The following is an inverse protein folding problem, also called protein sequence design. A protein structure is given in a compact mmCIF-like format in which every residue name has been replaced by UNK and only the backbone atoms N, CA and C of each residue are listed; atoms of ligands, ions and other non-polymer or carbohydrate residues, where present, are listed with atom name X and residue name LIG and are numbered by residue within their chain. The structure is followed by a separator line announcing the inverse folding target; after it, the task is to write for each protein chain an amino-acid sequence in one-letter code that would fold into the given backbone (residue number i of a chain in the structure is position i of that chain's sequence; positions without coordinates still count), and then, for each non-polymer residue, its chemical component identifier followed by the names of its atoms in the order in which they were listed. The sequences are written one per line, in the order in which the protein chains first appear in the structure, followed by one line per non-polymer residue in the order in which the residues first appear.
data_IF_854894384891
#
_entry.id   IF_854894384891
#
_cell.length_a   1.000
_cell.length_b   1.000
_cell.length_c   1.000
_cell.angle_alpha   90.00
_cell.angle_beta   90.00
_cell.angle_gamma   90.00
#
_symmetry.space_group_name_H-M   'P 1'
#
loop_
_entity.id
_entity.type
_entity.pdbx_description
1 polymer ?
#
# COMPACT_ATOMS: atom_id res chain seq x y z
N UNK A 1 12.04 -26.01 -16.40
CA UNK A 1 11.94 -27.22 -15.71
C UNK A 1 11.64 -26.34 -14.21
N UNK A 2 12.16 -25.37 -13.67
CA UNK A 2 11.95 -24.58 -12.48
C UNK A 2 10.44 -24.31 -11.96
N UNK A 3 10.02 -23.33 -12.87
CA UNK A 3 8.52 -22.73 -13.16
C UNK A 3 7.60 -24.05 -13.22
N UNK A 4 7.59 -25.09 -14.17
CA UNK A 4 6.88 -26.37 -13.55
C UNK A 4 6.96 -26.90 -12.92
N UNK A 5 7.98 -26.84 -12.02
CA UNK A 5 7.91 -27.58 -10.48
C UNK A 5 7.16 -26.36 -9.52
N UNK A 6 7.41 -25.29 -9.63
CA UNK A 6 6.77 -24.45 -8.69
C UNK A 6 5.13 -24.40 -9.00
N UNK A 7 4.83 -24.00 -10.08
CA UNK A 7 3.37 -24.33 -10.50
C UNK A 7 2.55 -25.92 -10.27
N UNK A 8 3.29 -26.92 -9.93
CA UNK A 8 3.08 -28.29 -9.27
C UNK A 8 2.97 -28.33 -7.88
N UNK A 9 3.99 -27.49 -6.78
CA UNK A 9 3.77 -27.55 -5.65
C UNK A 9 2.81 -26.56 -5.48
N UNK A 10 2.74 -25.67 -6.06
CA UNK A 10 1.45 -24.32 -6.13
C UNK A 10 -0.02 -25.05 -5.83
N UNK A 11 -0.28 -25.85 -7.27
CA UNK A 11 -1.07 -26.70 -6.94
C UNK A 11 -1.86 -27.45 -6.19
N UNK A 12 -1.17 -27.56 -5.07
CA UNK A 12 -1.32 -28.48 -3.89
C UNK A 12 -1.60 -27.62 -2.86
N UNK A 13 -1.66 -26.24 -2.54
CA UNK A 13 -1.89 -25.46 -1.65
C UNK A 13 -3.51 -25.27 -1.62
N UNK A 14 -3.52 -25.33 -0.32
CA UNK A 14 -5.16 -25.01 0.04
C UNK A 14 -5.32 -23.61 -0.49
N UNK A 15 -6.72 -23.40 -1.78
CA UNK A 15 -7.06 -22.00 -2.37
C UNK A 15 -8.33 -22.16 -2.08
N UNK A 16 -8.96 -22.41 -0.65
CA UNK A 16 -10.14 -22.24 -0.49
C UNK A 16 -10.45 -21.11 0.80
N UNK A 17 -10.64 -20.35 0.47
CA UNK A 17 -10.61 -19.05 1.11
C UNK A 17 -12.67 -18.65 1.70
N UNK A 18 -12.29 -18.44 2.78
CA UNK A 18 -13.83 -18.49 3.18
C UNK A 18 -14.27 -16.92 2.89
N UNK A 19 -15.54 -16.43 2.38
CA UNK A 19 -16.15 -15.14 2.43
C UNK A 19 -15.39 -14.37 4.11
N UNK A 20 -15.77 -14.64 4.86
CA UNK A 20 -15.00 -14.11 6.41
C UNK A 20 -13.97 -13.77 6.30
N UNK A 21 -12.52 -14.55 5.65
CA UNK A 21 -11.29 -14.47 5.48
C UNK A 21 -11.15 -13.38 4.05
N UNK A 22 -11.46 -13.45 3.42
CA UNK A 22 -11.73 -12.34 2.25
C UNK A 22 -12.69 -11.14 2.50
N UNK A 23 -13.43 -10.63 3.24
CA UNK A 23 -14.16 -9.21 3.43
C UNK A 23 -13.66 -8.85 4.04
N UNK A 24 -13.71 -7.27 2.82
CA UNK A 24 -12.84 -6.08 3.27
C UNK A 24 -14.31 -5.01 3.39
N UNK A 25 -14.30 -4.66 3.90
CA UNK A 25 -15.12 -3.08 4.55
C UNK A 25 -15.04 -2.08 3.67
N UNK A 26 -15.55 -1.34 2.96
CA UNK A 26 -15.12 0.04 2.40
C UNK A 26 -15.84 1.13 3.26
N UNK A 27 -14.57 2.00 2.95
CA UNK A 27 -14.84 3.58 4.03
C UNK A 27 -14.65 4.58 2.90
N UNK A 28 -14.95 5.46 3.32
CA UNK A 28 -14.83 6.99 3.17
C UNK A 28 -13.95 7.58 4.33
N UNK A 29 -12.81 8.40 4.44
CA UNK A 29 -12.31 9.02 5.58
C UNK A 29 -12.26 10.20 4.93
N UNK A 30 -11.66 11.39 5.63
CA UNK A 30 -11.29 12.76 5.74
C UNK A 30 -10.33 12.51 7.16
N UNK A 31 -9.20 12.98 6.79
CA UNK A 31 -7.95 13.62 7.90
C UNK A 31 -7.48 14.85 7.58
N UNK A 32 -7.48 15.09 9.05
CA UNK A 32 -6.53 16.86 9.34
C UNK A 32 -5.70 16.15 10.14
N UNK A 33 -4.32 16.41 9.46
CA UNK A 33 -2.91 16.47 10.29
C UNK A 33 -3.17 17.50 11.17
N UNK A 34 -2.61 17.31 12.53
CA UNK A 34 -2.27 18.03 13.52
C UNK A 34 -0.71 18.20 14.35
N UNK A 35 0.06 17.83 12.90
CA UNK A 35 1.30 17.84 13.76
C UNK A 35 2.06 18.83 13.18
N UNK A 36 2.00 19.02 12.17
CA UNK A 36 2.77 19.73 10.99
C UNK A 36 2.63 19.63 9.59
N UNK A 37 2.60 21.28 8.87
CA UNK A 37 2.30 21.66 7.89
C UNK A 37 3.66 21.93 6.79
N UNK A 38 3.63 22.43 5.93
CA UNK A 38 4.34 23.14 5.09
C UNK A 38 4.12 24.81 4.88
N UNK A 39 4.89 25.41 5.09
CA UNK A 39 5.21 26.88 5.28
C UNK A 39 5.10 27.19 3.75
N UNK A 40 4.83 28.63 2.80
CA UNK A 40 5.03 28.84 1.65
C UNK A 40 6.34 28.83 1.20
N UNK A 41 7.66 28.64 1.65
CA UNK A 41 8.71 28.18 1.45
C UNK A 41 9.32 26.70 1.30
N UNK A 42 7.97 25.76 1.81
CA UNK A 42 8.42 24.65 1.47
C UNK A 42 8.43 23.65 2.72
N UNK A 43 8.74 24.34 4.02
CA UNK A 43 9.76 24.10 5.28
C UNK A 43 8.35 23.22 5.94
N UNK A 44 8.56 21.97 6.20
CA UNK A 44 8.08 21.93 7.51
C UNK A 44 8.05 22.44 8.83
N UNK A 45 6.28 22.96 8.97
CA UNK A 45 6.50 24.15 10.48
C UNK A 45 6.03 22.97 11.33
N UNK A 46 5.71 22.60 12.59
CA UNK A 46 4.98 21.96 13.62
C UNK A 46 4.09 23.55 13.81
N UNK A 47 2.39 22.56 13.98
CA UNK A 47 0.91 23.80 14.10
C UNK A 47 1.49 24.08 15.96
N UNK A 48 0.62 25.05 15.86
CA UNK A 48 0.38 25.92 17.15
C UNK A 48 -0.46 25.38 17.98
N UNK A 49 -0.40 25.61 19.28
CA UNK A 49 -1.94 24.88 19.95
C UNK A 49 -3.06 25.87 19.43
N UNK A 50 -2.83 27.48 18.82
CA UNK A 50 -4.17 28.01 18.57
C UNK A 50 -4.34 27.38 17.27
N UNK A 51 -3.56 27.05 16.81
CA UNK A 51 -3.58 26.39 15.18
C UNK A 51 -4.51 25.07 15.03
N UNK A 52 -4.02 24.37 15.91
CA UNK A 52 -4.51 23.08 16.36
C UNK A 52 -6.01 23.24 16.56
N UNK A 53 -6.10 24.34 17.45
CA UNK A 53 -7.79 24.71 17.72
C UNK A 53 -8.44 24.93 16.80
N UNK A 54 -8.00 25.94 15.65
CA UNK A 54 -8.54 26.28 14.40
C UNK A 54 -8.75 24.83 13.83
N UNK A 55 -7.73 23.67 13.59
CA UNK A 55 -8.26 22.53 12.85
C UNK A 55 -9.68 21.57 13.41
N UNK A 56 -9.82 21.73 14.62
CA UNK A 56 -10.69 21.30 15.26
C UNK A 56 -11.57 21.85 15.05
N UNK A 57 -11.48 23.12 15.31
CA UNK A 57 -13.20 23.73 15.08
C UNK A 57 -13.48 23.58 13.38
N UNK A 58 -12.53 23.39 12.78
CA UNK A 58 -12.90 22.85 10.89
C UNK A 58 -13.38 21.87 10.92
N UNK A 59 -13.06 20.42 11.89
CA UNK A 59 -13.23 19.12 12.19
C UNK A 59 -14.78 18.90 12.61
N UNK A 60 -15.24 19.98 13.81
CA UNK A 60 -16.62 20.05 14.09
C UNK A 60 -17.45 20.70 13.22
N UNK A 61 -17.09 21.58 12.20
CA UNK A 61 -18.10 21.92 11.48
C UNK A 61 -18.31 20.90 10.33
N UNK A 62 -17.41 20.21 10.16
CA UNK A 62 -17.38 19.08 9.16
C UNK A 62 -18.45 17.88 9.82
N UNK A 63 -18.38 17.91 10.69
CA UNK A 63 -19.16 16.88 11.61
C UNK A 63 -20.74 17.59 11.86
N UNK A 64 -20.67 18.65 11.93
CA UNK A 64 -22.01 19.07 12.03
C UNK A 64 -22.80 19.12 10.58
N UNK A 65 -22.22 19.54 9.53
CA UNK A 65 -22.81 19.38 8.88
C UNK A 65 -23.07 18.12 7.92
N UNK A 66 -22.51 17.16 8.62
CA UNK A 66 -22.75 15.87 8.21
C UNK A 66 -23.89 15.11 9.28
N UNK A 67 -23.97 15.35 10.17
CA UNK A 67 -25.38 15.79 11.54
C UNK A 67 -26.39 16.55 10.56
N UNK A 68 -26.50 17.74 10.18
CA UNK A 68 -27.44 18.08 9.31
C UNK A 68 -28.17 17.39 8.13
N UNK A 69 -27.00 16.66 7.13
CA UNK A 69 -27.55 15.77 6.27
C UNK A 69 -26.96 16.14 4.99
N UNK A 70 -25.64 16.60 5.07
CA UNK A 70 -24.62 16.53 3.64
C UNK A 70 -24.06 15.49 4.04
N UNK A 71 -22.79 15.11 2.83
CA UNK A 71 -22.51 13.91 2.91
C UNK A 71 -21.10 14.39 3.17
N UNK A 72 -20.39 13.27 3.18
CA UNK A 72 -19.29 13.85 4.06
C UNK A 72 -17.62 14.73 3.42
N UNK A 73 -18.01 14.00 1.62
CA UNK A 73 -17.04 14.29 0.94
C UNK A 73 -17.67 16.08 0.56
N UNK A 74 -18.84 16.61 0.51
CA UNK A 74 -19.39 17.74 0.09
C UNK A 74 -18.69 18.68 1.61
N UNK A 75 -19.48 17.96 2.85
CA UNK A 75 -18.99 18.74 4.11
C UNK A 75 -17.34 19.27 4.03
N UNK A 76 -16.36 18.24 3.80
CA UNK A 76 -15.13 17.97 3.89
C UNK A 76 -14.86 19.37 2.87
N UNK A 77 -15.65 19.82 1.60
CA UNK A 77 -14.80 20.14 0.35
C UNK A 77 -15.62 21.86 1.05
N UNK A 78 -16.42 21.87 1.56
CA UNK A 78 -16.99 23.23 2.44
C UNK A 78 -15.85 23.60 3.17
N UNK A 79 -15.18 23.34 3.14
CA UNK A 79 -13.59 23.27 4.67
C UNK A 79 -12.30 23.38 3.74
N UNK A 80 -12.50 23.50 2.55
CA UNK A 80 -10.98 23.17 2.03
C UNK A 80 -10.49 21.61 2.13
N UNK A 81 -11.06 20.59 2.89
CA UNK A 81 -10.37 19.28 2.98
C UNK A 81 -10.95 18.02 1.89
N UNK A 82 -10.25 17.46 2.27
CA UNK A 82 -10.45 16.43 0.97
C UNK A 82 -10.42 14.99 1.93
N UNK A 83 -11.59 14.04 1.41
CA UNK A 83 -11.82 12.72 1.35
C UNK A 83 -10.96 11.67 0.62
N UNK A 84 -10.72 10.71 1.63
CA UNK A 84 -10.09 9.31 0.43
C UNK A 84 -10.96 8.19 1.27
N UNK A 85 -11.18 7.80 -0.07
CA UNK A 85 -11.70 6.20 -0.10
C UNK A 85 -10.89 4.91 0.00
N UNK A 86 -11.50 3.72 0.92
CA UNK A 86 -10.37 2.56 1.10
C UNK A 86 -11.47 1.32 1.58
N UNK A 87 -10.82 0.62 1.64
CA UNK A 87 -11.37 -1.03 2.24
C UNK A 87 -10.29 -1.05 3.20
N UNK A 88 -10.83 -2.39 4.39
CA UNK A 88 -9.84 -2.90 5.02
C UNK A 88 -10.72 -4.12 5.76
N UNK A 89 -9.80 -5.02 6.13
CA UNK A 89 -10.14 -6.07 6.91
C UNK A 89 -10.11 -6.15 8.27
N UNK A 90 -11.00 -7.74 9.24
CA UNK A 90 -11.24 -7.51 10.18
C UNK A 90 -9.88 -7.16 11.44
N UNK A 91 -8.43 -7.98 10.47
CA UNK A 91 -7.45 -7.83 10.73
C UNK A 91 -6.03 -7.25 10.49
N UNK A 92 -7.04 -5.85 9.67
CA UNK A 92 -5.76 -4.50 9.09
C UNK A 92 -5.26 -4.19 10.24
N UNK A 93 -4.22 -3.89 10.18
CA UNK A 93 -3.00 -3.41 11.20
C UNK A 93 -3.03 -1.92 10.92
N UNK A 94 -3.03 -1.13 9.58
CA UNK A 94 -2.58 -0.34 8.72
C UNK A 94 -3.38 0.94 9.62
N UNK A 95 -4.77 0.72 9.45
CA UNK A 95 -5.23 2.00 10.25
C UNK A 95 -5.07 2.03 11.55
N UNK A 96 -5.37 3.57 12.26
CA UNK A 96 -5.08 3.94 13.15
C UNK A 96 -6.31 2.98 14.29
N UNK A 97 -5.80 2.53 15.54
CA UNK A 97 -6.34 1.62 16.26
C UNK A 97 -7.92 2.45 16.59
N UNK A 98 -8.32 3.37 16.80
CA UNK A 98 -9.45 4.44 17.19
C UNK A 98 -10.25 4.75 15.62
N UNK A 99 -9.75 4.57 14.44
CA UNK A 99 -10.13 5.04 13.75
C UNK A 99 -10.65 3.47 12.75
N UNK A 100 -10.25 2.51 13.29
CA UNK A 100 -10.71 1.24 12.81
C UNK A 100 -11.83 0.88 13.65
N UNK A 101 -11.43 1.23 14.91
CA UNK A 101 -12.38 0.67 16.22
C UNK A 101 -13.79 1.31 15.76
N UNK A 102 -13.67 3.07 15.09
CA UNK A 102 -15.10 3.76 15.10
C UNK A 102 -15.73 2.79 13.62
N UNK A 103 -15.30 2.40 12.92
CA UNK A 103 -15.24 1.71 11.71
C UNK A 103 -15.88 0.38 12.31
N UNK A 104 -15.76 -0.37 12.48
CA UNK A 104 -15.99 -1.72 13.25
C UNK A 104 -17.60 -1.45 14.19
N UNK A 105 -17.65 -0.48 14.91
CA UNK A 105 -18.74 0.20 15.34
C UNK A 105 -19.87 0.73 14.38
N UNK A 106 -19.71 1.38 13.35
CA UNK A 106 -20.52 1.54 12.39
C UNK A 106 -20.97 0.81 11.40
N UNK A 107 -22.64 1.10 11.26
CA UNK A 107 -23.51 0.37 10.62
C UNK A 107 -22.46 1.02 8.72
N UNK A 108 -23.48 0.54 7.92
CA UNK A 108 -23.30 1.16 6.33
C UNK A 108 -24.40 2.42 6.23
N UNK A 109 -23.22 3.57 5.92
CA UNK A 109 -23.99 4.30 5.63
C UNK A 109 -23.82 5.72 6.52
N UNK A 110 -23.17 5.24 7.82
CA UNK A 110 -22.53 5.91 9.40
C UNK A 110 -21.99 6.25 9.30
N UNK A 111 -21.95 7.84 9.87
CA UNK A 111 -20.83 8.45 9.96
C UNK A 111 -20.38 9.05 11.18
N UNK A 112 -19.15 8.42 11.46
CA UNK A 112 -18.04 8.50 13.08
C UNK A 112 -19.09 10.40 13.31
N UNK A 113 -18.91 10.39 14.75
CA UNK A 113 -18.03 11.96 15.41
C UNK A 113 -16.64 12.04 15.00
N UNK A 114 -15.89 13.25 15.38
CA UNK A 114 -14.46 13.51 15.63
C UNK A 114 -13.76 12.46 16.06
N UNK A 115 -13.19 11.96 15.34
CA UNK A 115 -11.41 10.83 16.28
C UNK A 115 -10.28 11.95 15.92
N UNK A 116 -10.57 12.09 17.20
CA UNK A 116 -8.61 12.62 17.94
C UNK A 116 -7.86 11.96 18.08
N UNK A 117 -6.83 11.65 17.33
CA UNK A 117 -5.39 11.62 17.72
C UNK A 117 -4.36 11.97 18.38
N UNK A 118 -3.19 11.56 18.49
CA UNK A 118 -1.91 12.72 18.52
C UNK A 118 -1.60 13.08 17.35
N UNK A 119 -1.76 12.80 16.43
CA UNK A 119 -1.46 13.33 14.78
C UNK A 119 -2.21 14.04 14.08
N UNK A 120 -3.41 13.36 13.87
CA UNK A 120 -4.47 13.56 13.05
C UNK A 120 -5.71 13.82 13.96
N UNK A 121 -7.09 14.64 13.15
CA UNK A 121 -8.85 14.62 13.28
C UNK A 121 -8.93 13.57 12.04
N UNK A 122 -9.82 13.01 12.38
CA UNK A 122 -10.67 11.60 11.81
C UNK A 122 -11.98 11.97 11.61
N UNK A 123 -12.83 11.76 10.62
CA UNK A 123 -14.11 11.79 10.57
C UNK A 123 -14.07 10.72 9.32
N UNK A 124 -14.91 9.72 9.87
CA UNK A 124 -14.96 8.31 8.64
C UNK A 124 -16.22 7.05 8.69
N UNK A 125 -16.55 7.22 7.38
CA UNK A 125 -18.10 6.72 7.31
C UNK A 125 -18.40 5.38 6.84
N UNK A 126 -18.20 4.35 7.69
CA UNK A 126 -18.88 3.02 6.84
C UNK A 126 -19.65 3.19 5.14
N UNK A 127 -18.99 3.04 3.96
CA UNK A 127 -19.50 2.63 2.54
C UNK A 127 -20.70 1.50 2.75
N UNK A 128 -19.60 0.22 2.92
CA UNK A 128 -20.32 -0.89 3.18
C UNK A 128 -19.83 -2.04 3.99
N UNK A 129 -20.52 -3.03 4.55
CA UNK A 129 -19.98 -4.26 4.94
C UNK A 129 -18.94 -4.84 4.18
N UNK A 130 -19.55 -4.84 3.09
CA UNK A 130 -18.08 -5.95 1.79
C UNK A 130 -18.56 -4.98 1.25
N UNK A 131 -16.93 -4.65 0.55
CA UNK A 131 -16.60 -3.66 -0.92
C UNK A 131 -16.29 -4.83 -1.85
N UNK A 132 -17.15 -5.32 -2.88
CA UNK A 132 -16.73 -6.59 -3.75
C UNK A 132 -15.66 -6.35 -4.23
N UNK A 133 -15.37 -5.35 -4.55
CA UNK A 133 -14.13 -5.21 -5.87
C UNK A 133 -12.92 -5.72 -4.63
N UNK A 134 -12.92 -4.93 -3.73
CA UNK A 134 -11.32 -4.89 -2.56
C UNK A 134 -11.43 -6.42 -2.12
N UNK A 135 -12.54 -6.95 -1.76
CA UNK A 135 -12.61 -8.11 -0.99
C UNK A 135 -12.39 -9.72 -2.04
N UNK A 136 -12.90 -9.35 -3.57
CA UNK A 136 -12.20 -10.37 -4.44
C UNK A 136 -10.68 -10.20 -4.47
N UNK A 137 -10.10 -9.62 -4.62
CA UNK A 137 -8.48 -8.54 -4.81
C UNK A 137 -8.10 -8.98 -3.51
N UNK A 138 -8.74 -9.21 -2.68
CA UNK A 138 -7.55 -9.98 -1.12
C UNK A 138 -8.05 -11.39 -1.14
N UNK A 139 -9.51 -11.84 -1.55
CA UNK A 139 -9.36 -13.21 -1.77
C UNK A 139 -8.36 -13.85 -2.35
N UNK A 140 -8.25 -13.14 -3.60
CA UNK A 140 -6.92 -13.65 -4.48
C UNK A 140 -5.34 -13.75 -3.99
N UNK A 141 -4.94 -12.39 -3.17
CA UNK A 141 -4.19 -11.64 -2.39
C UNK A 141 -3.64 -13.52 -1.97
N UNK A 142 -4.69 -13.55 -0.71
CA UNK A 142 -4.50 -14.73 0.10
C UNK A 142 -4.07 -16.17 -0.23
N UNK A 143 -4.68 -16.29 -1.37
CA UNK A 143 -4.53 -17.35 -2.29
C UNK A 143 -3.62 -17.72 -3.06
N UNK A 144 -2.75 -16.50 -3.33
CA UNK A 144 -0.86 -16.02 -4.02
C UNK A 144 -0.30 -16.59 -2.36
N UNK A 145 -0.60 -16.16 -1.25
CA UNK A 145 0.36 -16.23 -0.22
C UNK A 145 -0.02 -17.87 0.09
N UNK A 146 -0.59 -18.08 -0.15
CA UNK A 146 -0.50 -19.20 0.32
C UNK A 146 -0.59 -20.38 -0.50
N UNK A 147 -0.50 -20.23 -1.99
CA UNK A 147 0.80 -20.51 -2.57
C UNK A 147 1.67 -20.44 -2.84
N UNK A 148 2.32 -19.32 -2.24
CA UNK A 148 3.86 -18.91 -1.95
C UNK A 148 4.34 -19.71 -0.75
N UNK A 149 3.48 -19.55 0.62
CA UNK A 149 3.90 -20.26 1.86
C UNK A 149 4.25 -21.40 1.18
N UNK A 150 3.19 -22.45 1.08
CA UNK A 150 3.06 -23.78 0.77
C UNK A 150 4.32 -24.25 0.12
N UNK A 151 4.50 -23.41 -1.09
CA UNK A 151 6.16 -23.72 -2.09
C UNK A 151 7.27 -23.38 -0.75
N UNK A 152 7.15 -22.31 -0.59
CA UNK A 152 8.59 -22.55 0.62
C UNK A 152 8.64 -23.12 1.94
N UNK A 153 7.42 -24.05 2.16
CA UNK A 153 7.85 -25.04 3.29
C UNK A 153 8.10 -26.33 2.51
N UNK A 154 7.64 -26.68 1.60
CA UNK A 154 8.11 -27.91 0.36
C UNK A 154 9.45 -27.63 0.33
N UNK A 155 10.36 -26.57 -0.26
CA UNK A 155 11.53 -26.18 -0.35
C UNK A 155 12.37 -26.19 1.29
N UNK A 156 11.92 -25.72 2.11
CA UNK A 156 12.46 -25.95 3.56
C UNK A 156 12.66 -27.44 3.86
N UNK A 157 11.58 -28.31 3.60
CA UNK A 157 11.28 -29.16 4.06
C UNK A 157 12.17 -30.72 3.27
N UNK A 158 12.65 -29.91 1.97
CA UNK A 158 13.50 -30.63 1.21
C UNK A 158 15.04 -30.01 1.64
N UNK A 159 15.42 -29.02 1.93
CA UNK A 159 16.29 -28.79 2.47
C UNK A 159 16.91 -29.23 3.64
N UNK A 160 15.79 -29.54 4.65
CA UNK A 160 16.15 -29.99 5.68
C UNK A 160 16.03 -31.48 5.78
N UNK A 161 15.59 -32.43 4.67
CA UNK A 161 15.54 -33.49 4.41
C UNK A 161 16.86 -34.04 3.47
N UNK A 162 17.07 -33.47 2.76
CA UNK A 162 18.68 -33.50 2.16
C UNK A 162 20.01 -33.63 2.80
N UNK A 163 19.86 -32.49 3.98
CA UNK A 163 21.11 -31.72 4.76
C UNK A 163 22.03 -31.31 3.51
N UNK A 164 21.06 -30.54 2.91
CA UNK A 164 21.84 -29.33 2.28
C UNK A 164 22.62 -28.40 2.61
N UNK A 165 23.26 -27.66 2.63
CA UNK A 165 24.48 -26.79 3.10
C UNK A 165 25.20 -25.76 1.75
N UNK A 166 24.59 -24.62 1.84
CA UNK A 166 25.20 -23.74 0.93
C UNK A 166 26.29 -23.27 1.66
N UNK A 167 27.82 -23.72 0.49
CA UNK A 167 29.30 -23.91 0.76
C UNK A 167 29.19 -21.99 0.83
N UNK A 168 28.86 -21.06 1.70
CA UNK A 168 29.13 -20.07 1.95
C UNK A 168 30.74 -19.47 1.73
N UNK A 169 31.72 -19.62 1.45
CA UNK A 169 33.08 -19.42 0.72
C UNK A 169 32.78 -20.02 -0.55
N UNK A 170 32.21 -20.44 -1.72
CA UNK A 170 32.00 -20.74 -2.69
C UNK A 170 30.89 -19.88 -3.35
N UNK A 171 29.79 -19.33 -2.50
CA UNK A 171 28.51 -18.36 -3.29
C UNK A 171 29.37 -16.94 -2.68
N UNK A 172 30.61 -16.30 -1.92
CA UNK A 172 31.27 -15.53 -1.62
C UNK A 172 32.33 -15.28 -2.83
N UNK A 173 32.56 -16.30 -3.65
CA UNK A 173 33.79 -16.14 -4.44
C UNK A 173 32.63 -15.61 -5.89
N UNK A 174 31.53 -16.17 -6.09
CA UNK A 174 30.52 -15.44 -7.51
C UNK A 174 30.65 -13.97 -7.41
N UNK A 175 31.14 -13.30 -8.27
CA UNK A 175 31.29 -12.44 -8.79
C UNK A 175 30.16 -11.96 -9.95
N UNK A 176 29.64 -11.63 -9.47
CA UNK A 176 28.59 -10.99 -11.15
C UNK A 176 28.77 -9.60 -11.59
N UNK A 177 29.91 -10.02 -12.32
CA UNK A 177 30.66 -8.50 -13.44
C UNK A 177 30.02 -7.88 -14.37
N UNK A 178 28.62 -8.61 -14.49
CA UNK A 178 27.73 -7.49 -15.55
C UNK A 178 26.49 -8.10 -14.56
N UNK A 179 26.23 -6.14 -14.21
CA UNK A 179 24.40 -6.30 -13.88
C UNK A 179 23.39 -6.85 -15.33
N UNK A 180 22.89 -7.77 -15.21
CA UNK A 180 21.64 -8.22 -16.32
C UNK A 180 20.99 -6.80 -15.79
N UNK A 181 21.05 -6.30 -17.27
CA UNK A 181 20.19 -4.98 -17.09
C UNK A 181 18.79 -5.98 -17.78
N UNK A 182 18.25 -5.97 -17.06
CA UNK A 182 16.66 -6.43 -17.85
C UNK A 182 16.49 -4.85 -19.24
N UNK A 183 16.85 -5.56 -20.32
CA UNK A 183 16.25 -5.08 -21.85
C UNK A 183 14.64 -4.23 -21.68
N UNK A 184 14.49 -3.73 -21.99
CA UNK A 184 13.20 -3.32 -21.97
C UNK A 184 12.72 -3.55 -23.31
N UNK A 185 11.79 -4.58 -23.48
CA UNK A 185 11.10 -4.91 -25.04
C UNK A 185 11.00 -4.13 -25.81
N UNK A 186 10.63 -2.71 -25.74
CA UNK A 186 10.18 -1.40 -25.85
C UNK A 186 11.32 -0.49 -26.47
N UNK A 187 12.49 -0.63 -26.36
CA UNK A 187 13.98 0.09 -26.47
C UNK A 187 13.53 -0.09 -27.74
N UNK A 188 13.63 1.50 -28.50
CA UNK A 188 13.74 1.82 -30.24
C UNK A 188 15.47 1.78 -30.11
N UNK A 189 16.08 0.80 -31.21
CA UNK A 189 17.39 1.37 -31.45
C UNK A 189 17.66 2.44 -32.36
N UNK A 190 17.94 3.51 -31.77
CA UNK A 190 17.94 4.28 -32.35
C UNK A 190 20.03 3.82 -32.82
N UNK A 191 20.25 4.02 -33.83
CA UNK A 191 21.31 3.49 -34.65
C UNK A 191 22.13 4.89 -34.34
N UNK A 192 23.41 4.80 -33.96
CA UNK A 192 24.76 5.81 -34.05
C UNK A 192 25.21 5.17 -34.76
N UNK A 193 25.38 6.26 -35.92
CA UNK A 193 26.73 6.17 -37.04
C UNK A 193 28.02 6.78 -35.95
N UNK A 194 28.84 6.43 -36.29
CA UNK A 194 30.01 6.29 -35.55
C UNK A 194 31.27 6.64 -36.99
N UNK A 195 31.42 8.30 -36.52
CA UNK A 195 32.03 8.96 -37.94
C UNK A 195 33.61 8.59 -37.36
N UNK A 196 34.28 7.87 -37.75
CA UNK A 196 35.65 7.68 -37.75
C UNK A 196 36.59 8.60 -38.35
N UNK A 197 37.37 9.61 -37.39
CA UNK A 197 38.18 10.79 -37.86
C UNK A 197 39.64 10.27 -37.33
N UNK A 198 40.23 9.70 -38.78
CA UNK A 198 41.69 9.52 -38.74
C UNK A 198 42.03 10.59 -38.58
N UNK A 199 43.36 11.06 -37.27
CA UNK A 199 44.27 11.99 -38.12
C UNK A 199 45.53 11.40 -38.55
N UNK A 200 45.47 11.87 -39.89
CA UNK A 200 47.38 11.51 -40.22
C UNK A 200 48.39 12.22 -39.19
N UNK A 201 49.34 11.75 -39.16
CA UNK A 201 50.62 12.43 -38.76
C UNK A 201 50.84 13.21 -40.02
N UNK A 202 51.45 14.47 -39.78
CA UNK A 202 52.75 14.84 -40.26
C UNK A 202 53.71 15.98 -40.32
N UNK A 203 54.82 15.51 -39.76
CA UNK A 203 56.55 15.78 -39.38
C UNK A 203 56.68 16.89 -40.28
N UNK A 204 57.21 18.29 -40.09
CA UNK A 204 58.28 19.04 -40.26
C UNK A 204 58.27 19.91 -39.08
#
# INVERSE_FOLDING_TARGET
IRSKMQKAIEAEADTNVTDEEANERGYTMMTISTTSHQDDSGNTVEYTDDEKKQLKETANKIEDAVKNGKTLEDAAKDEDQQTTTGAYASDDSTLDTSVKKALDDLKEGETSDVIETDSALYIVRLDSETDKDATEKNRQNIIDKRKSDHYNEVLEGWQKKDGWKVNKKNVAKISFKNSLTQQDPNASTETQTSTETQNAESTQ
#
